data_IF_627619424130
#
_entry.id   IF_627619424130
#
_cell.length_a   1.000
_cell.length_b   1.000
_cell.length_c   1.000
_cell.angle_alpha   90.00
_cell.angle_beta   90.00
_cell.angle_gamma   90.00
#
_symmetry.space_group_name_H-M   'P 1'
#
loop_
_entity.id
_entity.type
_entity.pdbx_description
1 polymer ?
#
# COMPACT_ATOMS: atom_id res chain seq x y z
N UNK A 1 -12.21 -3.33 14.40
CA UNK A 1 -11.73 -3.90 13.32
C UNK A 1 -10.37 -3.57 12.91
N UNK A 2 -9.60 -4.81 12.69
CA UNK A 2 -8.06 -4.73 12.30
C UNK A 2 -8.14 -4.13 10.84
N UNK A 3 -7.75 -2.98 10.61
CA UNK A 3 -7.32 -3.53 9.14
C UNK A 3 -5.93 -2.53 9.38
N UNK A 4 -5.48 -3.47 8.55
CA UNK A 4 -4.06 -3.26 7.91
C UNK A 4 -3.74 -2.82 6.08
N UNK A 5 -2.56 -2.75 6.09
CA UNK A 5 -2.03 -1.97 4.56
C UNK A 5 -2.17 -2.84 3.72
N UNK A 6 -2.12 -4.66 3.70
CA UNK A 6 -2.37 -5.61 3.14
C UNK A 6 -3.17 -6.87 3.73
N UNK A 7 -3.76 -7.90 3.19
CA UNK A 7 -4.13 -8.53 4.12
C UNK A 7 -3.28 -9.85 4.08
N UNK A 8 -2.25 -9.84 3.49
CA UNK A 8 -0.69 -10.80 3.72
C UNK A 8 -0.52 -10.07 5.52
N UNK A 9 -0.17 -8.84 6.07
CA UNK A 9 -0.06 -8.69 6.96
C UNK A 9 -0.84 -9.65 8.34
N UNK A 10 -2.43 -9.38 8.06
CA UNK A 10 -3.19 -10.12 8.82
C UNK A 10 -3.05 -11.29 8.90
N UNK A 11 -2.88 -12.20 8.04
CA UNK A 11 -2.48 -13.48 7.22
C UNK A 11 -1.26 -13.89 8.40
N UNK A 12 -0.58 -12.97 8.27
CA UNK A 12 0.88 -13.42 9.34
C UNK A 12 0.64 -13.23 10.43
N UNK A 13 -0.05 -12.60 11.27
CA UNK A 13 -0.84 -12.63 12.87
C UNK A 13 -1.63 -13.67 12.97
N UNK A 14 -2.35 -14.14 12.08
CA UNK A 14 -3.18 -15.83 12.07
C UNK A 14 -2.29 -16.82 12.15
N UNK A 15 -1.41 -16.75 11.21
CA UNK A 15 -0.35 -17.97 11.30
C UNK A 15 0.73 -18.16 12.26
N UNK A 16 1.16 -17.00 12.48
CA UNK A 16 2.68 -17.00 13.70
C UNK A 16 2.29 -16.71 14.89
N UNK A 17 0.53 -16.45 15.32
CA UNK A 17 0.42 -16.11 16.68
C UNK A 17 -0.97 -16.57 17.01
N UNK A 18 -1.67 -17.07 16.56
CA UNK A 18 -2.99 -17.30 16.34
C UNK A 18 -3.87 -16.54 16.94
N UNK A 19 -3.48 -15.40 17.28
CA UNK A 19 -4.65 -14.32 18.07
C UNK A 19 -5.28 -13.69 17.52
N UNK A 20 -5.74 -14.36 16.15
CA UNK A 20 -6.99 -13.82 15.29
C UNK A 20 -7.53 -14.82 14.19
N UNK A 21 -8.79 -14.63 14.43
CA UNK A 21 -9.44 -15.62 13.89
C UNK A 21 -9.28 -15.84 12.27
N UNK A 22 -8.38 -17.14 11.76
CA UNK A 22 -8.27 -17.53 10.18
C UNK A 22 -9.52 -17.08 9.09
N UNK A 23 -10.53 -17.01 9.76
CA UNK A 23 -12.11 -16.72 9.24
C UNK A 23 -12.28 -15.10 9.01
N UNK A 24 -11.33 -14.69 9.43
CA UNK A 24 -11.33 -12.83 9.97
C UNK A 24 -11.46 -12.05 8.53
N UNK A 25 -11.49 -12.43 7.64
CA UNK A 25 -11.61 -11.49 6.31
C UNK A 25 -13.25 -11.80 5.55
N UNK A 26 -13.64 -12.60 5.98
CA UNK A 26 -15.36 -13.02 6.04
C UNK A 26 -15.96 -12.54 7.04
N UNK A 27 -15.40 -11.68 8.15
CA UNK A 27 -16.40 -11.70 9.28
C UNK A 27 -16.99 -10.31 9.37
N UNK A 28 -16.68 -9.36 8.85
CA UNK A 28 -17.38 -8.05 8.48
C UNK A 28 -17.13 -8.04 6.47
N UNK A 29 -18.41 -7.39 5.97
CA UNK A 29 -18.66 -6.90 4.99
C UNK A 29 -17.34 -6.37 4.06
N UNK A 30 -17.31 -5.91 2.74
CA UNK A 30 -16.25 -5.70 2.20
C UNK A 30 -14.77 -6.66 2.46
N UNK A 31 -14.75 -7.50 2.69
CA UNK A 31 -13.39 -8.39 3.28
C UNK A 31 -12.77 -7.74 4.28
N UNK A 32 -13.92 -7.48 5.21
CA UNK A 32 -13.53 -6.48 6.34
C UNK A 32 -12.42 -5.14 6.01
N UNK A 33 -12.55 -4.65 5.02
CA UNK A 33 -11.88 -3.24 4.57
C UNK A 33 -12.85 -1.98 4.89
N UNK A 34 -13.31 -1.54 6.04
CA UNK A 34 -14.60 -0.52 5.61
C UNK A 34 -14.30 0.73 5.13
N UNK A 35 -12.82 0.86 4.68
CA UNK A 35 -12.40 2.09 3.56
C UNK A 35 -11.42 1.24 2.53
N UNK A 36 -11.16 2.10 1.51
CA UNK A 36 -10.26 1.87 0.27
C UNK A 36 -8.98 3.21 -0.04
N UNK A 37 -8.17 3.26 -0.35
CA UNK A 37 -7.61 4.30 -1.01
C UNK A 37 -6.73 3.73 -2.13
N UNK A 38 -6.15 4.97 -2.67
CA UNK A 38 -5.24 4.76 -3.94
C UNK A 38 -3.87 5.40 -3.53
N UNK A 39 -2.86 5.32 -4.86
CA UNK A 39 -1.78 5.60 -4.93
C UNK A 39 -1.91 6.45 -6.07
N UNK A 40 -0.93 7.44 -5.57
CA UNK A 40 -1.41 8.99 -6.28
C UNK A 40 0.36 9.15 -5.89
N UNK A 41 0.87 10.66 -7.35
CA UNK A 41 2.12 11.64 -7.41
C UNK A 41 1.76 12.48 -6.19
N UNK A 42 2.61 13.07 -5.38
CA UNK A 42 2.88 13.96 -4.83
C UNK A 42 3.77 14.94 -5.62
N UNK A 43 3.93 15.97 -6.28
CA UNK A 43 5.09 16.65 -6.20
C UNK A 43 5.15 18.25 -6.08
N UNK A 44 6.25 18.46 -6.33
CA UNK A 44 6.77 19.94 -5.69
C UNK A 44 5.72 20.98 -6.34
N UNK A 45 5.20 22.17 -5.90
CA UNK A 45 4.56 23.27 -6.69
C UNK A 45 5.48 23.28 -7.96
N UNK A 46 4.63 23.57 -8.90
CA UNK A 46 4.99 23.55 -10.66
C UNK A 46 5.00 22.86 -11.34
N UNK A 47 5.20 21.65 -10.68
CA UNK A 47 5.60 20.62 -11.18
C UNK A 47 6.76 20.59 -12.27
N UNK A 48 7.91 20.98 -11.52
CA UNK A 48 9.26 21.23 -12.56
C UNK A 48 9.64 20.11 -13.21
N UNK A 49 9.31 18.60 -12.89
CA UNK A 49 9.65 17.86 -14.01
C UNK A 49 8.48 17.25 -14.84
N UNK A 50 7.80 18.24 -15.06
CA UNK A 50 6.62 17.08 -15.74
C UNK A 50 5.72 16.06 -15.49
N UNK A 51 6.05 15.93 -14.32
CA UNK A 51 5.26 14.31 -13.68
C UNK A 51 4.16 14.16 -14.05
N UNK A 52 3.26 13.45 -14.96
CA UNK A 52 1.69 13.58 -15.14
C UNK A 52 1.37 11.62 -15.35
N UNK A 53 1.98 10.74 -15.33
CA UNK A 53 2.19 9.00 -15.84
C UNK A 53 3.38 8.83 -14.63
N UNK A 54 2.92 7.45 -14.66
CA UNK A 54 4.27 6.57 -14.01
C UNK A 54 5.21 5.89 -15.36
N UNK A 55 5.44 6.58 -16.61
CA UNK A 55 6.45 6.87 -17.58
C UNK A 55 7.27 7.74 -17.28
N UNK A 56 6.49 8.62 -16.94
CA UNK A 56 7.84 9.92 -16.20
C UNK A 56 8.70 9.83 -15.17
N UNK A 57 8.41 8.55 -14.14
CA UNK A 57 8.99 8.26 -13.05
C UNK A 57 10.22 7.87 -13.66
N UNK A 58 10.70 7.01 -14.86
CA UNK A 58 12.01 6.55 -15.57
C UNK A 58 12.50 7.19 -16.14
N UNK A 59 12.35 9.02 -16.35
CA UNK A 59 13.21 9.52 -16.79
C UNK A 59 14.25 10.17 -16.58
N UNK A 60 15.24 10.08 -17.01
CA UNK A 60 16.69 10.83 -16.29
C UNK A 60 16.11 12.00 -15.42
N UNK A 61 16.96 12.28 -14.29
CA UNK A 61 16.97 13.19 -13.70
C UNK A 61 15.59 12.85 -12.78
N UNK A 62 14.72 12.12 -13.03
CA UNK A 62 13.79 12.25 -12.06
C UNK A 62 14.32 11.36 -10.85
N UNK A 63 14.26 11.73 -9.50
CA UNK A 63 14.34 10.94 -8.23
C UNK A 63 12.89 10.36 -7.44
N UNK A 64 12.53 9.33 -7.77
CA UNK A 64 11.58 8.68 -7.08
C UNK A 64 11.68 8.43 -5.22
N UNK A 65 10.93 9.17 -4.80
CA UNK A 65 10.94 8.75 -3.12
C UNK A 65 9.78 7.61 -2.93
N UNK A 66 10.31 6.63 -2.12
CA UNK A 66 9.27 5.24 -2.14
C UNK A 66 9.56 4.45 -1.11
N UNK A 67 8.70 3.95 -0.24
CA UNK A 67 9.47 3.23 1.36
C UNK A 67 9.72 2.27 0.76
N UNK A 68 10.42 1.06 1.55
CA UNK A 68 11.36 0.06 1.60
C UNK A 68 9.90 -1.18 1.57
N UNK A 69 9.92 -2.23 0.74
CA UNK A 69 8.51 -3.15 0.51
C UNK A 69 8.41 -3.96 1.38
N UNK A 70 9.86 -4.13 1.99
CA UNK A 70 10.09 -5.42 3.04
C UNK A 70 9.61 -4.69 4.67
N UNK A 71 9.21 -3.65 4.99
CA UNK A 71 8.43 -3.34 6.21
C UNK A 71 7.41 -2.36 6.50
N UNK A 72 7.63 -1.66 4.87
CA UNK A 72 5.86 -1.18 4.39
C UNK A 72 4.94 -2.00 3.56
N UNK A 73 3.81 -1.92 3.94
CA UNK A 73 2.54 -2.48 3.22
C UNK A 73 2.02 -1.21 2.25
N UNK A 74 2.50 -0.19 2.06
CA UNK A 74 2.33 1.61 1.21
C UNK A 74 3.16 0.85 0.18
N UNK A 75 4.57 0.84 0.66
CA UNK A 75 5.30 0.05 -0.95
C UNK A 75 5.03 -1.24 -1.60
N UNK A 76 4.62 -1.75 -0.60
CA UNK A 76 3.91 -3.27 -1.58
C UNK A 76 3.16 -2.59 -2.62
N UNK A 77 1.90 -1.77 -2.48
CA UNK A 77 1.13 -1.66 -3.09
C UNK A 77 1.48 -0.73 -4.79
N UNK A 78 2.56 -0.27 -4.35
CA UNK A 78 3.28 0.55 -5.73
C UNK A 78 4.30 0.02 -6.36
N UNK A 79 4.77 -1.62 -5.19
CA UNK A 79 6.05 -1.97 -6.36
C UNK A 79 5.91 -2.23 -7.66
#
# INVERSE_FOLDING_TARGET
VVTLALEGDINAIVSKSKKINPDWRKKFENNSAPYTSTIVFLVRKGNPKAIHDWSDLVKDGVQVITPNPKTSGGARWNY
#
